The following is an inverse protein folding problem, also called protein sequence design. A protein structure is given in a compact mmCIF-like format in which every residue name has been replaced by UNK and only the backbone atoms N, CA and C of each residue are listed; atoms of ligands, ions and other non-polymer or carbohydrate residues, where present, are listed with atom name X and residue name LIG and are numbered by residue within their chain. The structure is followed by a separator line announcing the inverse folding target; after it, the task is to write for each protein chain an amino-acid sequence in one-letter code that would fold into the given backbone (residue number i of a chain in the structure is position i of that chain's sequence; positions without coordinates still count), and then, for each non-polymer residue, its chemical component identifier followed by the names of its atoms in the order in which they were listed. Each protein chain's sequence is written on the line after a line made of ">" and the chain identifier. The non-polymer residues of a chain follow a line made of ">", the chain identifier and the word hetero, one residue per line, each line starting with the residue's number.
data_IF_660553112301
#
_entry.id   IF_660553112301
#
_cell.length_a   1.000
_cell.length_b   1.000
_cell.length_c   1.000
_cell.angle_alpha   90.00
_cell.angle_beta   90.00
_cell.angle_gamma   90.00
#
_symmetry.space_group_name_H-M   'P 1'
#
loop_
_entity.id
_entity.type
_entity.pdbx_description
1 polymer ?
#
# COMPACT_ATOMS: atom_id res chain seq x y z
N UNK A 1 3.63 26.41 2.45
CA UNK A 1 3.52 25.47 1.45
C UNK A 1 4.55 24.45 1.37
N UNK A 2 3.49 23.01 2.04
CA UNK A 2 4.17 21.52 2.21
C UNK A 2 4.78 21.08 0.81
N UNK A 3 5.72 21.32 0.76
CA UNK A 3 7.15 20.32 0.66
C UNK A 3 6.60 18.50 0.11
N UNK A 4 7.42 18.57 -0.94
CA UNK A 4 7.86 17.28 -1.04
C UNK A 4 6.93 16.16 -1.45
N UNK A 5 6.62 15.68 -2.24
CA UNK A 5 6.31 14.21 -3.42
C UNK A 5 7.33 14.06 -3.32
N UNK A 6 8.07 13.84 -2.72
CA UNK A 6 8.98 12.51 -2.94
C UNK A 6 8.51 11.47 -3.65
N UNK A 7 8.61 11.22 -4.96
CA UNK A 7 8.95 9.91 -5.54
C UNK A 7 9.95 8.77 -5.47
N UNK A 8 10.32 8.56 -4.39
CA UNK A 8 10.87 7.27 -4.18
C UNK A 8 9.98 5.88 -4.22
N UNK A 9 9.99 5.55 -5.64
CA UNK A 9 9.61 4.00 -5.79
C UNK A 9 10.66 3.18 -5.40
N UNK A 10 10.61 3.19 -3.70
CA UNK A 10 11.01 2.53 -2.57
C UNK A 10 10.47 1.34 -3.28
N UNK A 11 11.21 -0.02 -3.27
CA UNK A 11 10.71 -1.52 -2.87
C UNK A 11 9.63 -1.94 -2.38
N UNK A 12 9.37 -0.83 -0.99
CA UNK A 12 8.00 -1.02 0.09
C UNK A 12 7.40 -0.69 -0.88
N UNK A 13 7.05 -0.33 -1.85
CA UNK A 13 5.22 0.01 -2.49
C UNK A 13 4.39 -1.10 -2.67
N UNK A 14 3.34 -1.13 -1.51
CA UNK A 14 2.45 -2.61 -2.28
C UNK A 14 1.68 -1.96 -2.76
N UNK A 15 1.58 -2.15 -4.57
CA UNK A 15 0.55 -1.46 -5.42
C UNK A 15 0.07 -2.51 -5.89
N UNK A 16 -1.60 -2.12 -6.39
CA UNK A 16 -2.48 -3.09 -6.94
C UNK A 16 -1.64 -4.24 -8.39
N UNK A 17 -1.81 -5.30 -7.95
CA UNK A 17 -1.39 -5.75 -9.44
C UNK A 17 -1.72 -5.88 -10.76
N UNK A 18 -2.77 -4.92 -11.27
CA UNK A 18 -3.46 -4.71 -12.39
C UNK A 18 -3.46 -3.43 -13.08
N UNK A 19 -3.91 -2.36 -11.75
CA UNK A 19 -3.94 -0.76 -12.55
C UNK A 19 -2.59 0.16 -11.94
N UNK A 20 -1.00 -0.68 -11.40
CA UNK A 20 -0.18 -0.07 -10.16
C UNK A 20 -0.12 1.13 -9.27
N UNK A 21 -2.12 1.53 -8.79
CA UNK A 21 -2.48 2.17 -7.75
C UNK A 21 -1.54 1.74 -6.66
N UNK A 22 -1.18 2.83 -5.82
CA UNK A 22 -0.56 2.74 -4.39
C UNK A 22 -1.99 1.91 -3.62
N UNK A 23 -1.04 1.19 -2.97
CA UNK A 23 -2.24 0.55 -2.21
C UNK A 23 -2.04 0.79 -0.49
N UNK A 24 -0.43 0.62 -0.22
CA UNK A 24 0.15 0.94 0.81
C UNK A 24 2.06 1.09 0.74
N UNK A 25 2.38 1.50 1.61
CA UNK A 25 4.02 1.42 2.02
C UNK A 25 4.22 0.27 3.25
N UNK A 26 5.28 -1.11 3.29
CA UNK A 26 5.51 -1.73 3.26
C UNK A 26 6.91 -1.12 4.63
N UNK A 27 6.55 -1.78 5.69
CA UNK A 27 7.67 -1.28 6.91
C UNK A 27 7.39 -2.60 7.22
N UNK A 28 9.01 -3.13 7.72
CA UNK A 28 8.90 -4.83 7.85
C UNK A 28 7.96 -5.23 8.45
N UNK A 29 7.18 -6.14 8.98
CA UNK A 29 6.08 -7.00 8.84
C UNK A 29 5.04 -6.79 8.50
N UNK A 30 4.63 -4.98 8.22
CA UNK A 30 3.28 -4.51 8.75
C UNK A 30 3.33 -3.60 7.09
N UNK A 31 2.12 -3.36 6.78
CA UNK A 31 1.54 -2.29 5.51
C UNK A 31 0.91 -1.23 6.28
N UNK A 32 1.50 -0.53 5.84
CA UNK A 32 0.99 1.38 6.13
C UNK A 32 -0.38 1.60 5.16
N UNK A 33 -1.42 0.99 5.15
CA UNK A 33 -2.38 1.23 4.04
C UNK A 33 -3.11 2.66 3.65
N UNK A 34 -3.25 2.84 2.29
CA UNK A 34 -3.40 3.97 1.57
C UNK A 34 -5.17 4.30 1.05
N UNK A 35 -5.78 4.16 2.21
CA UNK A 35 -7.13 3.66 2.00
C UNK A 35 -7.83 5.76 2.42
N UNK A 36 -7.63 6.75 2.91
CA UNK A 36 -7.93 8.13 2.56
C UNK A 36 -7.22 9.18 3.36
N UNK A 37 -7.39 9.91 3.09
CA UNK A 37 -6.68 11.32 3.44
C UNK A 37 -6.65 11.53 5.17
N UNK A 38 -7.48 11.23 5.78
CA UNK A 38 -7.89 11.28 7.64
C UNK A 38 -7.30 10.21 8.13
N UNK A 39 -7.60 8.99 7.39
CA UNK A 39 -6.81 7.82 8.07
C UNK A 39 -5.82 7.20 7.88
N UNK A 40 -4.73 7.04 8.84
CA UNK A 40 -3.49 6.48 8.58
C UNK A 40 -3.84 4.77 9.12
N UNK A 41 -4.22 3.95 8.43
CA UNK A 41 -3.99 2.54 8.80
C UNK A 41 -2.92 1.76 8.50
N UNK A 42 -2.72 0.84 9.91
CA UNK A 42 -1.42 0.02 9.81
C UNK A 42 -1.73 -1.56 9.93
N UNK A 43 -1.55 -2.43 9.44
CA UNK A 43 -1.86 -3.78 9.38
C UNK A 43 -0.68 -4.56 9.16
N UNK A 44 -0.73 -6.08 10.21
CA UNK A 44 0.27 -6.82 9.94
C UNK A 44 -0.28 -8.03 8.72
N UNK A 45 0.82 -8.41 7.94
CA UNK A 45 1.01 -9.29 7.39
C UNK A 45 0.08 -10.71 8.03
N UNK A 46 0.02 -11.80 7.43
CA UNK A 46 -1.12 -11.85 6.15
C UNK A 46 -1.63 -10.36 5.71
N UNK A 47 -2.09 -9.96 4.78
CA UNK A 47 -2.99 -8.95 4.25
C UNK A 47 -3.73 -8.57 3.17
N UNK A 48 -5.11 -8.62 2.77
CA UNK A 48 -5.56 -8.00 1.57
C UNK A 48 -6.12 -6.84 1.41
N UNK A 49 -6.28 -6.23 0.19
CA UNK A 49 -6.65 -5.31 0.04
C UNK A 49 -7.66 -5.24 -1.72
N UNK A 50 -8.67 -4.70 -1.66
CA UNK A 50 -9.23 -4.74 -2.81
C UNK A 50 -9.36 -3.20 -3.24
N UNK A 51 -8.79 -3.25 -4.87
CA UNK A 51 -7.83 -1.61 -4.77
C UNK A 51 -9.40 -0.81 -5.45
N UNK A 52 -9.63 0.03 -4.50
CA UNK A 52 -10.59 1.25 -5.05
C UNK A 52 -10.42 1.96 -6.29
N UNK A 53 -9.74 1.42 -7.65
CA UNK A 53 -9.91 2.37 -8.80
C UNK A 53 -10.10 1.27 -9.70
N UNK A 54 -9.74 0.06 -9.64
CA UNK A 54 -10.08 -0.95 -10.60
C UNK A 54 -11.09 -2.40 -9.72
N UNK A 55 -11.08 -2.46 -8.84
CA UNK A 55 -11.40 -3.59 -8.09
C UNK A 55 -10.75 -4.87 -8.08
N UNK A 56 -9.49 -4.72 -8.49
CA UNK A 56 -8.36 -6.42 -8.21
C UNK A 56 -8.26 -6.42 -6.59
N UNK A 57 -8.93 -7.62 -6.46
CA UNK A 57 -8.18 -8.25 -5.43
C UNK A 57 -6.62 -8.11 -5.08
N UNK A 58 -5.56 -7.38 -3.92
CA UNK A 58 -4.79 -7.77 -3.88
C UNK A 58 -4.22 -8.43 -2.41
N UNK A 59 -3.58 -9.46 -2.00
CA UNK A 59 -3.20 -10.46 -1.15
C UNK A 59 -1.34 -9.84 -0.92
N UNK A 60 -1.01 -10.08 0.02
CA UNK A 60 0.12 -10.08 0.66
C UNK A 60 0.77 -11.04 2.07
N UNK A 61 1.19 -11.66 1.64
CA UNK A 61 1.92 -12.79 2.51
C UNK A 61 3.02 -12.25 2.48
N UNK A 62 3.75 -12.08 4.08
CA UNK A 62 5.26 -11.72 4.23
C UNK A 62 5.90 -13.42 3.87
N UNK A 63 6.55 -14.23 2.91
CA UNK A 63 7.24 -14.91 3.09
C UNK A 63 8.52 -14.37 3.80
N UNK A 64 9.21 -15.42 3.98
CA UNK A 64 10.19 -15.15 4.69
C UNK A 64 11.62 -14.88 4.07
#
# INVERSE_FOLDING_TARGET
>A
MPSRFRTHTSHRDWRCKRCFKLLGRIERSRVQLVISRSHQYLASVPISSVCRCCGTLNEMVTLP
#
